data_IF_978171355983
#
_entry.id   IF_978171355983
#
_cell.length_a   1.000
_cell.length_b   1.000
_cell.length_c   1.000
_cell.angle_alpha   90.00
_cell.angle_beta   90.00
_cell.angle_gamma   90.00
#
_symmetry.space_group_name_H-M   'P 1'
#
loop_
_entity.id
_entity.type
_entity.pdbx_description
1 polymer ?
#
# COMPACT_ATOMS: atom_id res chain seq x y z
N UNK A 1 19.24 -14.51 -18.19
CA UNK A 1 17.97 -14.37 -18.53
C UNK A 1 16.79 -13.90 -17.71
N UNK A 2 17.29 -12.10 -17.94
CA UNK A 2 16.00 -11.58 -16.80
C UNK A 2 14.55 -12.04 -17.45
N UNK A 3 14.06 -12.86 -16.46
CA UNK A 3 12.60 -13.12 -16.17
C UNK A 3 11.56 -12.37 -16.80
N UNK A 4 11.33 -11.81 -17.53
CA UNK A 4 10.28 -10.50 -17.34
C UNK A 4 8.91 -10.87 -16.53
N UNK A 5 9.22 -10.12 -15.16
CA UNK A 5 8.23 -10.80 -14.22
C UNK A 5 6.92 -9.85 -14.66
N UNK A 6 6.17 -10.58 -14.90
CA UNK A 6 4.47 -9.96 -15.07
C UNK A 6 4.19 -8.77 -14.14
N UNK A 7 3.50 -7.99 -14.91
CA UNK A 7 3.16 -6.96 -14.09
C UNK A 7 2.19 -6.96 -13.06
N UNK A 8 1.15 -8.20 -12.76
CA UNK A 8 0.95 -9.08 -11.65
C UNK A 8 1.69 -9.04 -10.40
N UNK A 9 2.67 -9.83 -11.23
CA UNK A 9 3.44 -9.98 -10.05
C UNK A 9 4.41 -9.14 -9.65
N UNK A 10 4.86 -8.25 -9.99
CA UNK A 10 4.87 -6.68 -9.40
C UNK A 10 4.66 -6.38 -8.63
N UNK A 11 3.04 -6.10 -9.27
CA UNK A 11 2.01 -5.30 -8.06
C UNK A 11 1.80 -6.34 -7.04
N UNK A 12 1.86 -7.15 -7.54
CA UNK A 12 1.71 -8.40 -6.02
C UNK A 12 2.97 -7.93 -4.78
N UNK A 13 3.94 -7.81 -5.26
CA UNK A 13 5.23 -7.58 -4.35
C UNK A 13 5.16 -6.66 -3.76
N UNK A 14 4.61 -5.20 -4.77
CA UNK A 14 3.86 -3.96 -3.93
C UNK A 14 2.86 -4.04 -2.72
N UNK A 15 2.01 -4.88 -3.09
CA UNK A 15 1.40 -5.61 -1.90
C UNK A 15 1.51 -6.21 -0.70
N UNK A 16 2.63 -6.87 -1.17
CA UNK A 16 3.28 -7.10 -0.01
C UNK A 16 3.42 -6.27 1.01
N UNK A 17 4.89 -5.32 0.60
CA UNK A 17 5.35 -4.72 0.94
C UNK A 17 4.29 -3.24 1.69
N UNK A 18 3.19 -3.03 1.32
CA UNK A 18 2.08 -2.56 1.79
C UNK A 18 1.68 -2.89 2.95
N UNK A 19 1.57 -4.42 3.10
CA UNK A 19 0.99 -5.40 3.92
C UNK A 19 1.82 -5.44 5.26
N UNK A 20 3.00 -4.83 5.15
CA UNK A 20 4.38 -5.07 6.39
C UNK A 20 4.53 -3.92 6.45
N UNK A 21 3.94 -2.83 5.42
CA UNK A 21 4.19 -1.44 6.91
C UNK A 21 3.12 -0.80 7.26
N UNK A 22 1.56 -2.05 6.51
CA UNK A 22 0.60 -1.46 7.27
C UNK A 22 0.86 -2.51 8.99
N UNK A 23 1.34 -3.55 8.82
CA UNK A 23 1.65 -4.22 10.30
C UNK A 23 2.26 -3.72 11.25
N UNK A 24 3.55 -3.00 10.69
CA UNK A 24 4.59 -2.16 11.62
C UNK A 24 3.78 -0.42 11.90
N UNK A 25 2.71 -0.86 11.35
CA UNK A 25 2.10 0.82 11.68
C UNK A 25 1.13 0.75 12.70
N UNK A 26 0.29 -0.89 12.83
CA UNK A 26 -0.43 -0.90 13.32
C UNK A 26 -0.13 -1.21 15.03
N UNK A 27 1.17 -2.15 14.21
CA UNK A 27 2.00 -2.45 16.08
C UNK A 27 2.44 -1.08 16.44
N UNK A 28 2.80 -0.31 16.18
CA UNK A 28 3.31 0.89 16.46
C UNK A 28 2.14 1.82 17.60
N UNK A 29 1.23 1.74 16.95
CA UNK A 29 0.08 2.37 17.87
C UNK A 29 -0.33 1.35 18.94
N UNK A 30 -0.34 0.23 19.09
CA UNK A 30 -0.38 -0.72 20.05
C UNK A 30 0.48 -0.84 21.24
N UNK A 31 1.92 -0.66 20.76
CA UNK A 31 2.54 -0.32 21.42
C UNK A 31 2.47 0.61 22.70
N UNK A 32 2.31 2.03 22.20
CA UNK A 32 2.07 3.16 22.43
C UNK A 32 3.07 4.29 23.37
N UNK A 33 4.18 3.72 22.78
CA UNK A 33 5.69 4.29 24.01
C UNK A 33 5.28 6.05 24.07
N UNK A 34 5.01 6.68 23.36
CA UNK A 34 5.12 8.11 23.37
C UNK A 34 4.50 8.79 22.18
N UNK A 35 3.60 9.74 22.83
CA UNK A 35 2.96 10.21 21.38
C UNK A 35 2.88 10.67 20.40
N UNK A 36 4.42 11.30 20.37
CA UNK A 36 5.69 11.94 19.54
C UNK A 36 5.77 11.38 18.65
N UNK A 37 6.64 10.04 19.42
CA UNK A 37 7.30 8.95 18.42
C UNK A 37 6.41 8.42 17.56
N UNK A 38 5.05 7.71 18.40
CA UNK A 38 3.77 6.43 17.47
C UNK A 38 3.85 7.73 16.39
N UNK A 39 3.35 9.35 16.56
CA UNK A 39 3.20 9.44 15.40
C UNK A 39 3.82 9.65 14.17
N UNK A 40 4.97 9.64 14.59
CA UNK A 40 6.00 9.57 13.30
C UNK A 40 6.33 8.39 12.62
N UNK A 41 6.13 7.08 13.58
CA UNK A 41 6.28 5.69 13.48
C UNK A 41 5.13 5.28 13.08
N UNK A 42 3.75 6.09 12.98
CA UNK A 42 2.60 5.27 12.27
C UNK A 42 2.48 5.96 11.22
N UNK A 43 2.68 7.95 10.81
CA UNK A 43 2.41 8.39 10.12
C UNK A 43 3.48 8.37 8.76
N UNK A 44 4.75 7.95 9.45
CA UNK A 44 5.58 7.29 7.95
C UNK A 44 5.25 6.62 7.44
N UNK A 45 5.38 4.70 7.70
CA UNK A 45 4.76 3.63 7.11
C UNK A 45 3.47 4.11 6.46
N UNK A 46 2.73 4.91 6.69
CA UNK A 46 1.36 5.10 5.75
C UNK A 46 1.26 6.03 4.44
N UNK A 47 2.16 7.31 4.86
CA UNK A 47 2.50 7.61 3.79
C UNK A 47 3.30 6.97 2.56
N UNK A 48 4.58 6.29 3.18
CA UNK A 48 5.30 5.74 2.30
C UNK A 48 4.51 4.41 1.36
N UNK A 49 3.26 3.27 2.39
CA UNK A 49 2.26 2.60 1.40
C UNK A 49 1.67 3.63 0.71
N UNK A 50 1.14 4.63 1.14
CA UNK A 50 0.50 5.57 0.12
C UNK A 50 0.75 5.94 -1.42
N UNK A 51 2.22 6.00 -1.68
CA UNK A 51 3.19 5.94 -2.62
C UNK A 51 3.27 4.88 -3.44
N UNK A 52 3.58 4.00 -2.92
CA UNK A 52 3.75 2.55 -2.87
C UNK A 52 2.14 1.59 -3.70
N UNK A 53 0.96 2.19 -3.05
CA UNK A 53 -0.03 2.00 -3.54
C UNK A 53 -0.69 1.91 -5.12
N UNK A 54 0.21 3.75 -5.18
CA UNK A 54 -0.14 4.22 -6.69
C UNK A 54 0.99 3.52 -7.69
N UNK A 55 2.18 3.28 -7.21
CA UNK A 55 2.98 2.40 -7.90
C UNK A 55 2.26 1.27 -8.33
N UNK A 56 1.87 0.66 -7.13
CA UNK A 56 0.93 -0.78 -7.64
C UNK A 56 0.13 -0.95 -8.37
N UNK A 57 -0.93 0.78 -8.43
CA UNK A 57 -1.82 0.44 -8.85
C UNK A 57 -1.41 0.88 -10.64
N UNK A 58 -0.35 1.29 -11.12
CA UNK A 58 -0.11 1.52 -12.08
C UNK A 58 0.46 0.32 -12.94
N UNK A 59 0.96 -0.33 -12.14
CA UNK A 59 1.30 -2.07 -12.49
C UNK A 59 0.14 -2.73 -12.74
N UNK A 60 -1.07 -2.10 -12.06
CA UNK A 60 -2.77 -3.02 -12.27
C UNK A 60 -2.93 -2.56 -14.03
N UNK A 61 -2.95 -1.59 -13.74
CA UNK A 61 -3.40 -1.02 -15.48
C UNK A 61 -2.46 -1.58 -16.54
N UNK A 62 -1.49 -1.50 -15.98
CA UNK A 62 -0.19 -2.20 -16.91
C UNK A 62 -0.63 -3.43 -17.45
N UNK A 63 -0.81 -4.50 -16.18
CA UNK A 63 -1.54 -5.82 -16.44
C UNK A 63 -2.93 -6.00 -16.48
N UNK A 64 -3.62 -5.50 -16.76
CA UNK A 64 -4.98 -5.59 -17.19
C UNK A 64 -5.40 -6.33 -18.12
N UNK A 65 -4.49 -7.15 -19.14
CA UNK A 65 -4.76 -8.12 -20.16
C UNK A 65 -4.20 -9.80 -19.19
N UNK A 66 -3.49 -9.41 -18.49
CA UNK A 66 -2.84 -10.62 -17.51
C UNK A 66 -4.18 -11.45 -17.03
N UNK A 67 -4.49 -12.57 -17.39
CA UNK A 67 -5.45 -13.25 -16.37
C UNK A 67 -5.35 -13.76 -15.01
N UNK A 68 -6.97 -13.05 -14.44
CA UNK A 68 -7.32 -12.87 -13.35
C UNK A 68 -6.76 -14.43 -12.37
N UNK A 69 -5.81 -14.10 -11.46
CA UNK A 69 -6.00 -14.93 -10.35
C UNK A 69 -5.51 -14.46 -8.76
N UNK A 70 -5.38 -15.26 -7.76
CA UNK A 70 -5.65 -14.51 -6.46
C UNK A 70 -4.62 -13.65 -6.16
N UNK A 71 -3.33 -13.84 -6.37
CA UNK A 71 -2.16 -12.65 -6.87
C UNK A 71 -2.59 -11.08 -7.00
N UNK A 72 -3.65 -11.49 -8.40
CA UNK A 72 -3.83 -9.95 -9.26
C UNK A 72 -5.15 -9.43 -8.17
N UNK A 73 -5.78 -10.21 -7.72
CA UNK A 73 -6.87 -10.12 -6.86
C UNK A 73 -6.54 -9.10 -5.58
N UNK A 74 -5.78 -9.93 -4.83
CA UNK A 74 -5.05 -9.55 -3.65
C UNK A 74 -3.87 -8.08 -4.36
N UNK A 75 -3.66 -7.79 -5.34
CA UNK A 75 -2.74 -6.81 -5.23
C UNK A 75 -3.39 -5.59 -6.00
N UNK A 76 -5.04 -5.94 -6.35
CA UNK A 76 -5.93 -4.68 -6.64
C UNK A 76 -6.15 -4.31 -5.57
N UNK A 77 -7.13 -5.02 -4.43
CA UNK A 77 -7.57 -4.72 -3.56
C UNK A 77 -6.74 -3.93 -2.34
N UNK A 78 -5.70 -4.71 -2.21
CA UNK A 78 -4.57 -4.08 -1.31
C UNK A 78 -4.21 -2.34 -1.65
N UNK A 79 -3.46 -2.12 -3.13
CA UNK A 79 -2.69 -1.26 -3.88
C UNK A 79 -4.23 0.08 -3.82
N UNK A 80 -5.15 -0.76 -4.07
CA UNK A 80 -6.37 0.52 -4.66
C UNK A 80 -7.19 0.85 -3.21
N UNK A 81 -7.40 0.19 -2.48
CA UNK A 81 -7.65 0.40 -0.61
C UNK A 81 -6.53 1.31 0.04
N UNK A 82 -5.16 1.28 -0.72
CA UNK A 82 -4.12 2.35 -0.02
C UNK A 82 -4.11 3.16 -0.27
N UNK A 83 -4.31 3.96 -1.59
CA UNK A 83 -4.65 5.17 -2.46
C UNK A 83 -6.02 5.59 -2.03
N UNK A 84 -6.90 4.50 -1.85
CA UNK A 84 -8.13 5.58 -1.24
C UNK A 84 -8.14 5.74 -0.11
N UNK A 85 -7.39 5.20 1.03
CA UNK A 85 -6.97 5.44 2.14
C UNK A 85 -6.01 6.70 2.57
N UNK A 86 -5.09 6.95 1.90
CA UNK A 86 -4.49 8.26 1.55
C UNK A 86 -5.20 9.63 1.05
N UNK A 87 -6.04 9.14 0.31
CA UNK A 87 -7.02 10.58 -0.37
C UNK A 87 -8.46 10.15 1.19
N UNK A 88 -8.64 9.54 1.67
CA UNK A 88 -9.17 9.86 2.77
C UNK A 88 -8.13 10.53 3.43
N UNK A 89 -7.44 10.20 3.94
CA UNK A 89 -6.82 11.08 4.99
C UNK A 89 -6.44 12.37 4.52
N UNK A 90 -6.00 12.60 3.31
CA UNK A 90 -6.02 14.17 2.84
C UNK A 90 -7.12 14.37 2.99
N UNK A 91 -8.43 14.24 2.58
CA UNK A 91 -9.12 15.17 2.45
C UNK A 91 -9.76 15.59 3.64
N UNK A 92 -9.96 14.13 4.53
CA UNK A 92 -10.57 15.05 6.16
C UNK A 92 -9.19 16.01 6.82
N UNK A 93 -7.84 15.78 6.70
CA UNK A 93 -7.38 16.22 6.89
C UNK A 93 -7.34 18.48 6.40
N UNK A 94 -7.40 18.07 5.18
CA UNK A 94 -7.95 19.37 4.46
C UNK A 94 -9.00 20.14 5.18
N UNK A 95 -10.32 19.08 4.94
CA UNK A 95 -12.29 19.70 5.11
C UNK A 95 -12.31 19.75 6.65
N UNK A 96 -10.92 19.15 7.61
CA UNK A 96 -11.33 19.44 9.20
C UNK A 96 -9.78 19.99 9.72
#
# INVERSE_FOLDING_TARGET
MEANKSYTERSYQVSKLILILLTFAALTIMVNIKPEISRILFGLPIVVSGVLGIFGSIFIIKGMDEPTNEKKIIAITVNFAMVLLILTILVSNTLY
#
